data_IF_104684277172
#
_entry.id   IF_104684277172
#
_cell.length_a   1.000
_cell.length_b   1.000
_cell.length_c   1.000
_cell.angle_alpha   90.00
_cell.angle_beta   90.00
_cell.angle_gamma   90.00
#
_symmetry.space_group_name_H-M   'P 1'
#
loop_
_entity.id
_entity.type
_entity.pdbx_description
1 polymer ?
#
# COMPACT_ATOMS: atom_id res chain seq x y z
N UNK A 1 6.16 6.25 -4.14
CA UNK A 1 5.81 6.82 -2.65
C UNK A 1 4.94 7.21 -1.64
N UNK A 2 4.80 5.98 -0.35
CA UNK A 2 3.78 5.88 -0.02
C UNK A 2 2.84 6.83 0.90
N UNK A 3 2.54 8.16 -0.01
CA UNK A 3 1.70 8.79 0.73
C UNK A 3 0.66 9.17 1.29
N UNK A 4 -0.02 8.16 0.33
CA UNK A 4 -1.92 8.07 0.37
C UNK A 4 -1.72 6.86 1.84
N UNK A 5 -0.88 5.58 2.11
CA UNK A 5 -0.91 5.10 3.18
C UNK A 5 -0.85 6.07 4.52
N UNK A 6 0.42 6.98 4.08
CA UNK A 6 0.60 8.05 5.83
C UNK A 6 -0.50 8.71 5.58
N UNK A 7 -1.53 9.44 4.81
CA UNK A 7 -2.70 10.20 4.72
C UNK A 7 -3.57 9.34 5.22
N UNK A 8 -3.97 8.04 4.67
CA UNK A 8 -5.14 7.36 5.01
C UNK A 8 -5.04 6.17 6.18
N UNK A 9 -3.91 6.08 7.02
CA UNK A 9 -3.51 5.51 8.40
C UNK A 9 -3.68 6.97 9.26
N UNK A 10 -3.26 8.36 9.18
CA UNK A 10 -3.53 9.03 10.20
C UNK A 10 -4.90 9.80 10.20
N UNK A 11 -5.71 9.33 9.09
CA UNK A 11 -7.09 10.14 8.80
C UNK A 11 -7.57 8.92 9.64
N UNK A 12 -7.12 7.52 9.40
CA UNK A 12 -8.34 6.54 9.73
C UNK A 12 -7.92 6.44 11.44
N UNK A 13 -6.56 6.78 12.43
CA UNK A 13 -6.39 6.15 13.49
C UNK A 13 -5.91 6.97 14.29
N UNK A 14 -5.97 8.51 13.92
CA UNK A 14 -4.84 9.28 14.45
C UNK A 14 -4.15 9.29 15.12
N UNK A 15 -2.95 8.24 14.57
CA UNK A 15 -1.91 8.34 15.49
C UNK A 15 -1.02 9.21 14.42
N UNK A 16 -0.26 10.04 15.33
CA UNK A 16 0.65 11.24 14.61
C UNK A 16 1.86 11.10 14.17
N UNK A 17 2.09 9.49 14.32
CA UNK A 17 4.01 9.54 14.29
C UNK A 17 3.50 7.67 13.07
N UNK A 18 3.38 7.92 11.75
CA UNK A 18 3.90 7.16 10.77
C UNK A 18 4.74 7.02 10.01
N UNK A 19 5.10 5.68 9.92
CA UNK A 19 6.27 5.12 9.16
C UNK A 19 5.54 4.67 7.82
N UNK A 20 5.78 4.85 6.96
CA UNK A 20 5.29 3.26 5.80
C UNK A 20 6.69 2.93 4.66
N UNK A 21 7.34 1.70 5.21
CA UNK A 21 8.48 1.29 4.38
C UNK A 21 7.94 0.10 3.33
N UNK A 22 9.06 0.11 2.27
CA UNK A 22 8.07 -0.83 1.33
C UNK A 22 10.01 -1.99 0.93
N UNK A 23 10.12 -3.04 1.30
CA UNK A 23 10.90 -4.00 1.40
C UNK A 23 11.26 -3.86 -0.08
N UNK A 24 12.97 -3.53 0.04
CA UNK A 24 14.17 -3.13 -1.23
C UNK A 24 14.85 -3.90 -1.82
N UNK A 25 15.34 -4.90 -2.49
CA UNK A 25 16.39 -5.34 -2.11
C UNK A 25 17.69 -4.51 -2.13
N UNK A 26 18.79 -4.75 -1.61
CA UNK A 26 20.20 -3.84 -0.95
C UNK A 26 20.44 -3.14 -2.84
N UNK A 27 20.68 -3.61 -3.81
CA UNK A 27 20.97 -3.12 -4.60
C UNK A 27 20.31 -2.13 -5.32
N UNK A 28 19.14 -2.21 -5.71
CA UNK A 28 18.22 -1.29 -5.84
C UNK A 28 18.47 -0.14 -4.97
N UNK A 29 18.60 -0.34 -3.17
CA UNK A 29 18.94 0.87 -2.58
C UNK A 29 19.51 1.39 -2.91
N UNK A 30 20.77 0.79 -3.29
CA UNK A 30 22.08 1.61 -3.19
C UNK A 30 22.01 2.66 -4.61
N UNK A 31 21.31 2.04 -5.68
CA UNK A 31 21.01 2.80 -6.94
C UNK A 31 20.52 3.88 -6.61
N UNK A 32 19.16 3.62 -5.88
CA UNK A 32 18.45 4.79 -5.47
C UNK A 32 18.89 5.76 -4.69
N UNK A 33 19.88 5.53 -3.79
CA UNK A 33 20.87 6.45 -2.88
C UNK A 33 21.65 7.58 -4.13
N UNK A 34 22.55 6.82 -4.85
CA UNK A 34 23.22 7.46 -5.57
C UNK A 34 22.12 8.15 -6.76
N UNK A 35 21.41 7.97 -6.76
CA UNK A 35 20.01 8.96 -7.76
C UNK A 35 19.87 10.32 -7.05
N UNK A 36 20.04 10.31 -5.59
CA UNK A 36 20.01 11.66 -4.67
C UNK A 36 20.45 13.07 -5.20
N UNK A 37 21.55 12.67 -5.92
CA UNK A 37 22.69 14.07 -6.29
C UNK A 37 22.17 14.70 -7.73
N UNK A 38 21.89 13.67 -8.42
CA UNK A 38 21.63 14.16 -9.90
C UNK A 38 20.26 14.18 -10.12
N UNK A 39 19.78 14.19 -9.01
CA UNK A 39 17.81 14.98 -9.30
C UNK A 39 17.16 15.70 -10.01
N UNK A 40 17.96 16.70 -10.13
CA UNK A 40 17.67 18.01 -11.38
C UNK A 40 17.54 17.17 -12.67
N UNK A 41 18.52 16.56 -13.02
CA UNK A 41 18.42 16.09 -14.45
C UNK A 41 16.88 15.55 -14.69
N UNK A 42 16.30 14.65 -13.74
CA UNK A 42 14.68 14.00 -13.75
C UNK A 42 13.80 14.90 -14.03
N UNK A 43 13.85 16.27 -13.65
CA UNK A 43 13.63 17.21 -14.17
C UNK A 43 13.25 17.84 -15.65
N UNK A 44 14.11 17.68 -15.99
CA UNK A 44 14.43 17.84 -17.93
C UNK A 44 13.45 17.00 -18.54
N UNK A 45 13.14 17.70 -18.86
CA UNK A 45 11.53 17.35 -20.13
C UNK A 45 11.89 16.58 -21.26
N UNK A 46 12.79 16.63 -21.46
CA UNK A 46 13.90 15.31 -22.60
C UNK A 46 14.16 13.86 -21.52
N UNK A 47 14.13 14.10 -20.90
CA UNK A 47 15.19 12.77 -19.75
C UNK A 47 13.57 12.20 -19.23
N UNK A 48 12.62 12.91 -18.94
CA UNK A 48 11.25 12.23 -18.62
C UNK A 48 10.67 11.66 -20.02
N UNK A 49 10.65 12.52 -20.71
CA UNK A 49 9.79 11.65 -22.07
C UNK A 49 10.93 10.00 -22.67
N UNK A 50 12.22 10.76 -22.27
CA UNK A 50 13.02 9.30 -22.69
C UNK A 50 12.68 7.93 -21.62
N UNK A 51 12.66 8.39 -20.34
CA UNK A 51 12.02 7.47 -19.58
C UNK A 51 10.76 6.73 -19.28
N UNK A 52 9.98 7.91 -19.52
CA UNK A 52 8.47 7.36 -20.23
C UNK A 52 8.47 6.37 -21.13
N UNK A 53 8.86 6.66 -22.37
CA UNK A 53 9.31 5.87 -23.54
C UNK A 53 10.11 4.54 -23.20
N UNK A 54 10.92 4.41 -22.24
CA UNK A 54 11.87 3.30 -21.34
C UNK A 54 10.66 2.43 -20.47
N UNK A 55 9.85 3.34 -20.12
CA UNK A 55 9.00 2.44 -19.00
C UNK A 55 7.67 2.08 -19.95
N UNK A 56 7.04 2.34 -20.65
CA UNK A 56 6.42 1.90 -22.04
C UNK A 56 6.72 0.56 -22.65
N UNK A 57 7.46 0.00 -22.23
CA UNK A 57 8.25 -1.16 -23.30
C UNK A 57 8.33 -2.25 -21.89
N UNK A 58 7.83 -1.74 -21.08
CA UNK A 58 8.37 -3.06 -19.46
C UNK A 58 6.12 -3.67 -19.83
N UNK A 59 6.33 -4.56 -20.23
CA UNK A 59 4.98 -5.08 -19.95
C UNK A 59 4.78 -5.92 -18.33
N UNK A 60 3.77 -5.32 -17.75
CA UNK A 60 3.29 -5.73 -16.60
C UNK A 60 3.32 -6.97 -16.43
N UNK A 61 3.98 -7.51 -15.11
CA UNK A 61 3.87 -9.27 -14.86
C UNK A 61 2.28 -10.14 -15.38
N UNK A 62 2.72 -10.94 -16.48
CA UNK A 62 1.72 -11.89 -17.05
C UNK A 62 1.22 -11.96 -15.92
N UNK A 63 -0.56 -12.69 -16.09
CA UNK A 63 -1.29 -13.30 -15.27
C UNK A 63 -0.70 -14.61 -14.57
N UNK A 64 0.03 -15.07 -14.86
CA UNK A 64 0.46 -16.53 -14.35
C UNK A 64 1.59 -15.94 -13.16
N UNK A 65 2.61 -15.13 -13.85
CA UNK A 65 3.28 -14.42 -12.54
C UNK A 65 3.03 -13.78 -11.69
N UNK A 66 1.53 -13.11 -11.69
CA UNK A 66 0.32 -12.90 -10.68
C UNK A 66 0.11 -13.67 -9.65
N UNK A 67 -0.38 -14.99 -10.14
CA UNK A 67 -0.82 -15.77 -9.79
C UNK A 67 0.13 -16.38 -8.73
N UNK A 68 1.29 -16.55 -8.51
CA UNK A 68 2.50 -16.98 -7.93
C UNK A 68 2.91 -16.25 -6.62
N UNK A 69 2.68 -14.96 -6.78
CA UNK A 69 3.65 -13.38 -6.28
C UNK A 69 2.44 -13.27 -5.05
N UNK A 70 2.48 -13.93 -3.97
CA UNK A 70 1.41 -12.98 -2.87
C UNK A 70 2.30 -11.96 -2.46
N UNK A 71 1.54 -10.92 -1.82
CA UNK A 71 2.03 -9.85 -1.02
C UNK A 71 1.68 -9.95 0.29
N UNK A 72 2.93 -9.68 1.30
CA UNK A 72 2.88 -9.43 2.29
C UNK A 72 3.13 -8.26 3.13
N UNK A 73 1.90 -8.19 4.30
CA UNK A 73 1.75 -6.57 4.84
C UNK A 73 1.90 -6.95 6.29
N UNK A 74 3.00 -5.94 6.56
CA UNK A 74 3.04 -5.96 7.95
C UNK A 74 3.18 -4.47 8.94
N UNK A 75 2.52 -4.21 9.85
CA UNK A 75 2.31 -3.10 10.24
C UNK A 75 2.96 -3.64 12.29
N UNK A 76 3.67 -2.29 12.49
CA UNK A 76 3.40 -2.30 14.31
C UNK A 76 2.87 -1.13 14.35
N UNK A 77 2.02 -1.25 15.81
CA UNK A 77 1.59 0.38 16.67
C UNK A 77 1.82 0.05 17.71
N UNK A 78 2.17 1.09 18.49
CA UNK A 78 3.18 1.16 19.99
C UNK A 78 2.73 2.13 20.38
N UNK A 79 2.41 2.46 21.80
CA UNK A 79 1.43 3.42 22.54
C UNK A 79 2.47 4.40 23.73
N UNK A 80 1.76 4.94 24.11
CA UNK A 80 2.96 5.63 25.18
C UNK A 80 3.46 4.76 26.49
N UNK A 81 2.28 3.76 26.84
CA UNK A 81 2.97 2.59 27.79
C UNK A 81 4.43 1.85 27.76
N UNK A 82 4.29 1.95 26.01
CA UNK A 82 5.65 0.88 25.69
C UNK A 82 4.60 -0.35 25.17
N UNK A 83 3.29 -0.78 25.48
CA UNK A 83 2.98 -2.16 24.73
C UNK A 83 2.64 -2.03 22.83
N UNK A 84 3.08 -3.23 22.48
CA UNK A 84 3.13 -3.06 21.03
C UNK A 84 2.78 -4.35 20.39
N UNK A 85 1.37 -3.42 19.57
CA UNK A 85 0.40 -3.96 18.40
C UNK A 85 1.48 -4.71 17.48
N UNK A 86 1.30 -6.14 16.54
CA UNK A 86 1.68 -6.57 15.40
C UNK A 86 0.88 -6.77 14.32
N UNK A 87 0.95 -6.59 13.45
CA UNK A 87 -0.49 -7.03 12.72
C UNK A 87 0.54 -7.74 11.13
N UNK A 88 -0.19 -8.65 10.64
CA UNK A 88 0.49 -9.52 9.26
C UNK A 88 -0.73 -10.03 8.94
N UNK A 89 -0.37 -9.76 7.14
CA UNK A 89 -1.94 -9.94 6.37
C UNK A 89 -0.80 -10.45 4.93
N UNK A 90 -1.42 -11.75 4.70
CA UNK A 90 -0.81 -12.10 3.36
C UNK A 90 -2.18 -11.91 2.24
N UNK A 91 -1.75 -11.15 1.01
CA UNK A 91 -2.75 -11.20 0.40
C UNK A 91 -2.36 -11.52 -1.03
N UNK A 92 -3.46 -11.86 -2.00
CA UNK A 92 -3.17 -11.72 -3.34
C UNK A 92 -1.95 -10.60 -3.92
N UNK A 93 -1.28 -11.15 -5.00
CA UNK A 93 -0.81 -10.04 -5.87
C UNK A 93 -1.58 -8.81 -5.61
N UNK A 94 -0.45 -7.32 -5.55
CA UNK A 94 -0.95 -6.53 -5.78
C UNK A 94 -1.54 -5.51 -6.46
N UNK A 95 -1.58 -6.38 -8.08
CA UNK A 95 -2.38 -5.61 -8.93
C UNK A 95 -4.09 -6.52 -9.01
N UNK A 96 -4.09 -7.46 -8.81
CA UNK A 96 -5.43 -8.30 -8.09
C UNK A 96 -6.41 -7.82 -6.98
N UNK A 97 -5.50 -7.22 -5.82
CA UNK A 97 -6.38 -6.80 -4.73
C UNK A 97 -6.20 -5.36 -4.88
N UNK A 98 -5.71 -4.54 -5.77
CA UNK A 98 -6.58 -3.01 -6.31
C UNK A 98 -7.09 -3.43 -7.15
N UNK A 99 -7.54 -4.24 -7.84
CA UNK A 99 -8.81 -4.44 -9.02
C UNK A 99 -9.71 -4.63 -8.13
N UNK A 100 -10.00 -5.67 -7.29
CA UNK A 100 -10.89 -6.62 -6.17
C UNK A 100 -11.49 -5.17 -5.24
N UNK A 101 -10.14 -4.45 -4.99
CA UNK A 101 -10.62 -3.22 -4.08
C UNK A 101 -11.14 -2.31 -4.45
N UNK A 102 -11.23 -2.02 -5.74
CA UNK A 102 -11.73 -1.01 -6.46
C UNK A 102 -13.51 -1.67 -7.06
N UNK A 103 -13.47 -2.62 -6.80
CA UNK A 103 -14.76 -3.40 -7.13
C UNK A 103 -15.80 -3.80 -6.28
N UNK A 104 -15.00 -3.84 -4.60
CA UNK A 104 -15.38 -3.68 -3.15
C UNK A 104 -16.28 -2.46 -3.30
N UNK A 105 -15.15 -1.61 -3.04
CA UNK A 105 -15.74 0.19 -2.97
C UNK A 105 -16.70 0.42 -3.89
N UNK A 106 -16.22 0.46 -5.22
CA UNK A 106 -17.66 0.40 -6.25
C UNK A 106 -18.58 -0.21 -5.69
N UNK A 107 -18.78 -1.55 -5.56
CA UNK A 107 -20.29 -2.53 -5.12
C UNK A 107 -20.69 -1.47 -3.36
N UNK A 108 -19.88 -1.48 -2.65
CA UNK A 108 -20.38 -1.01 -1.45
C UNK A 108 -21.03 0.51 -1.78
N UNK A 109 -20.60 1.37 -2.37
CA UNK A 109 -21.28 2.62 -2.80
C UNK A 109 -22.48 2.29 -3.43
N UNK A 110 -22.74 1.73 -4.15
CA UNK A 110 -23.98 1.48 -5.66
C UNK A 110 -25.44 0.84 -4.30
N UNK A 111 -24.55 0.45 -2.98
CA UNK A 111 -25.97 0.02 -1.82
C UNK A 111 -25.78 0.59 -1.10
N UNK A 112 -24.96 2.06 -0.51
CA UNK A 112 -25.01 2.45 0.84
C UNK A 112 -25.66 4.02 0.49
N UNK A 113 -26.88 3.92 1.62
CA UNK A 113 -26.84 5.33 1.54
C UNK A 113 -26.97 5.54 3.18
N UNK A 114 -25.97 7.40 2.91
CA UNK A 114 -25.44 7.79 3.79
C UNK A 114 -24.64 9.37 3.42
N UNK A 115 -23.90 9.71 4.73
CA UNK A 115 -23.67 11.23 4.39
C UNK A 115 -22.48 11.00 3.22
N UNK A 116 -22.64 11.84 2.17
CA UNK A 116 -21.30 12.18 1.62
C UNK A 116 -20.31 12.72 2.04
N UNK A 117 -19.05 12.51 1.44
CA UNK A 117 -17.66 13.08 1.95
C UNK A 117 -16.30 12.10 1.62
N UNK A 118 -15.73 12.42 2.55
CA UNK A 118 -14.13 12.08 2.39
C UNK A 118 -14.24 10.64 3.41
N UNK A 119 -13.67 9.54 3.16
CA UNK A 119 -13.66 8.20 3.83
C UNK A 119 -12.73 7.47 3.28
N UNK A 120 -11.55 6.69 4.42
CA UNK A 120 -10.66 5.80 4.21
C UNK A 120 -11.32 4.69 3.46
N UNK A 121 -10.86 3.58 3.12
CA UNK A 121 -11.71 1.99 2.76
C UNK A 121 -12.05 1.39 4.25
N UNK A 122 -11.11 1.59 5.33
CA UNK A 122 -11.32 1.26 6.54
C UNK A 122 -12.42 2.03 7.41
N UNK A 123 -12.63 3.19 7.29
CA UNK A 123 -13.48 4.26 7.73
C UNK A 123 -15.09 3.71 7.00
N UNK A 124 -15.10 3.72 5.57
CA UNK A 124 -15.98 3.64 4.59
C UNK A 124 -16.75 2.06 4.50
N UNK A 125 -15.86 0.74 4.76
CA UNK A 125 -16.22 -0.06 4.64
C UNK A 125 -16.35 -1.19 5.36
N UNK A 126 -15.38 -0.70 6.51
CA UNK A 126 -14.51 -1.54 7.70
C UNK A 126 -12.96 -1.65 7.89
N UNK A 127 -12.76 -1.82 9.09
CA UNK A 127 -10.92 -2.17 9.37
C UNK A 127 -10.56 -3.23 8.77
N UNK A 128 -11.74 -4.21 8.43
CA UNK A 128 -11.19 -5.72 7.96
C UNK A 128 -11.42 -5.92 6.44
N UNK A 129 -11.93 -4.89 5.99
CA UNK A 129 -12.46 -4.56 4.27
C UNK A 129 -11.36 -5.34 3.50
N UNK A 130 -9.97 -5.44 3.74
CA UNK A 130 -8.90 -6.18 2.72
C UNK A 130 -9.11 -7.42 2.41
N UNK A 131 -9.65 -8.68 3.88
CA UNK A 131 -10.18 -9.79 4.24
C UNK A 131 -11.09 -10.26 3.57
N UNK A 132 -11.51 -9.71 3.21
CA UNK A 132 -12.68 -9.98 2.10
C UNK A 132 -12.47 -9.98 0.61
N UNK A 133 -11.47 -9.33 0.27
CA UNK A 133 -11.41 -9.48 -1.21
C UNK A 133 -10.37 -10.96 -1.55
N UNK A 134 -10.61 -11.05 -2.94
CA UNK A 134 -10.08 -12.72 -3.12
C UNK A 134 -8.88 -12.86 -3.28
N UNK A 135 -8.37 -14.44 -2.50
CA UNK A 135 -6.87 -14.29 -2.26
C UNK A 135 -6.00 -13.45 -0.90
N UNK A 136 -7.10 -12.79 -0.44
CA UNK A 136 -6.76 -11.98 1.24
C UNK A 136 -6.90 -12.72 2.00
N UNK A 137 -5.95 -12.84 3.18
CA UNK A 137 -6.32 -14.11 4.20
C UNK A 137 -6.50 -13.35 5.43
N UNK A 138 -6.22 -13.34 6.47
CA UNK A 138 -6.96 -13.16 8.00
C UNK A 138 -5.83 -12.09 8.47
N UNK A 139 -6.51 -11.12 8.66
CA UNK A 139 -4.86 -10.02 9.61
C UNK A 139 -4.89 -10.20 10.85
N UNK A 140 -3.89 -11.02 11.39
CA UNK A 140 -2.88 -11.81 12.48
C UNK A 140 -2.75 -10.56 13.51
N UNK A 141 -3.36 -10.15 14.70
CA UNK A 141 -2.66 -9.57 15.70
C UNK A 141 -2.23 -10.39 16.62
N UNK A 142 -0.74 -9.32 17.32
CA UNK A 142 -0.11 -10.05 17.93
C UNK A 142 0.45 -9.11 19.22
N UNK A 143 -0.34 -9.00 20.30
CA UNK A 143 0.01 -7.99 21.51
C UNK A 143 1.24 -8.60 22.60
N UNK A 144 1.97 -7.70 22.53
CA UNK A 144 3.33 -8.01 22.84
C UNK A 144 3.25 -6.57 24.29
N UNK A 145 3.63 -7.30 25.41
CA UNK A 145 3.12 -6.23 27.65
C UNK A 145 4.78 -5.44 26.99
N UNK A 146 4.62 -4.66 28.03
CA UNK A 146 6.36 -4.11 28.12
C UNK A 146 6.80 -5.40 29.07
#
# INVERSE_FOLDING_TARGET
IPWGDVATAFASTGIPNIEVSIPLPWAAAVVLRGFHPVRRIFGVPAVQCWLQALVGRIEGPAREARAASPTWVWGEARDAAGRVAVARLRTANVYDVTAAGVLLAVEHLLDRDGPGGFFTPSRLIGPRCVESLPGSGRIEIEVRGP
#
